data_IF_775034979865
#
_entry.id   IF_775034979865
#
_cell.length_a   1.000
_cell.length_b   1.000
_cell.length_c   1.000
_cell.angle_alpha   90.00
_cell.angle_beta   90.00
_cell.angle_gamma   90.00
#
_symmetry.space_group_name_H-M   'P 1'
#
loop_
_entity.id
_entity.type
_entity.pdbx_description
1 polymer ?
#
# COMPACT_ATOMS: atom_id res chain seq x y z
N UNK A 1 -52.06 13.18 -24.20
CA UNK A 1 -51.04 12.26 -23.50
C UNK A 1 -50.53 12.53 -22.29
N UNK A 2 -50.54 12.41 -21.45
CA UNK A 2 -49.57 12.69 -20.26
C UNK A 2 -48.51 12.01 -20.19
N UNK A 3 -47.96 12.85 -20.13
CA UNK A 3 -45.86 12.51 -19.70
C UNK A 3 -45.58 11.91 -17.96
N UNK A 4 -45.28 10.77 -17.99
CA UNK A 4 -45.36 9.88 -16.56
C UNK A 4 -43.72 10.27 -16.05
N UNK A 5 -44.07 11.28 -15.08
CA UNK A 5 -42.82 11.06 -14.16
C UNK A 5 -42.85 10.55 -13.29
N UNK A 6 -41.70 9.76 -13.71
CA UNK A 6 -41.10 9.03 -12.37
C UNK A 6 -40.81 9.61 -11.23
N UNK A 7 -41.35 9.60 -9.94
CA UNK A 7 -41.10 10.03 -8.75
C UNK A 7 -40.32 8.61 -8.39
N UNK A 8 -39.05 8.66 -7.65
CA UNK A 8 -38.23 7.97 -6.54
C UNK A 8 -38.99 8.51 -5.61
N UNK A 9 -38.59 6.57 -4.52
CA UNK A 9 -38.77 7.07 -2.96
C UNK A 9 -38.45 7.96 -2.33
N UNK A 10 -38.70 8.88 -2.13
CA UNK A 10 -37.49 10.04 -0.87
C UNK A 10 -38.24 9.42 0.66
N UNK A 11 -36.90 8.31 1.01
CA UNK A 11 -37.29 8.17 2.52
C UNK A 11 -36.99 9.11 3.38
N UNK A 12 -37.63 9.85 3.81
CA UNK A 12 -37.79 10.52 4.89
C UNK A 12 -38.31 10.34 5.91
N UNK A 13 -37.03 9.17 6.93
CA UNK A 13 -37.25 9.20 8.12
C UNK A 13 -37.88 10.16 9.15
N UNK A 14 -38.77 10.55 9.08
CA UNK A 14 -39.36 11.29 10.43
C UNK A 14 -38.78 10.99 11.64
N UNK A 15 -37.47 11.68 11.86
CA UNK A 15 -37.77 11.18 13.66
C UNK A 15 -39.08 11.71 14.15
N UNK A 16 -39.60 11.09 14.92
CA UNK A 16 -40.34 11.01 15.83
C UNK A 16 -39.95 11.95 17.26
N UNK A 17 -40.10 12.85 17.39
CA UNK A 17 -39.49 13.71 18.73
C UNK A 17 -39.74 12.68 20.26
N UNK A 18 -39.12 11.84 20.61
CA UNK A 18 -39.25 11.48 21.97
C UNK A 18 -39.15 12.73 23.15
N UNK A 19 -40.07 11.92 24.28
CA UNK A 19 -40.21 13.25 25.11
C UNK A 19 -38.84 13.24 25.69
N UNK A 20 -38.84 14.30 26.59
CA UNK A 20 -37.28 15.09 26.96
C UNK A 20 -37.17 13.80 28.18
N UNK A 21 -38.46 13.10 28.77
CA UNK A 21 -38.09 12.34 30.27
C UNK A 21 -37.54 10.74 29.96
N UNK A 22 -37.14 10.08 28.44
CA UNK A 22 -37.02 8.85 28.12
C UNK A 22 -35.92 9.13 27.83
N UNK A 23 -35.23 10.12 27.77
CA UNK A 23 -33.40 10.36 27.08
C UNK A 23 -32.57 10.16 28.47
N UNK A 24 -32.96 10.14 29.47
CA UNK A 24 -32.29 9.96 31.01
C UNK A 24 -32.43 8.79 30.86
N UNK A 25 -33.45 7.36 30.57
CA UNK A 25 -32.97 6.01 30.73
C UNK A 25 -32.69 5.25 29.57
N UNK A 26 -31.96 6.24 28.67
CA UNK A 26 -31.10 5.60 27.45
C UNK A 26 -29.75 5.43 27.42
N UNK A 27 -29.27 7.01 28.81
CA UNK A 27 -27.48 6.66 29.25
C UNK A 27 -27.40 5.39 28.87
N UNK A 28 -27.06 4.79 28.22
CA UNK A 28 -25.93 3.36 28.21
C UNK A 28 -24.69 3.35 28.90
N UNK A 29 -24.74 2.67 29.91
CA UNK A 29 -23.20 2.81 30.81
C UNK A 29 -22.90 2.35 29.60
N UNK A 30 -21.68 3.58 29.19
CA UNK A 30 -20.80 2.98 28.30
C UNK A 30 -19.63 2.05 29.34
N UNK A 31 -19.48 1.15 28.78
CA UNK A 31 -19.09 0.03 28.58
C UNK A 31 -17.50 0.26 28.60
N UNK A 32 -16.99 0.31 29.57
CA UNK A 32 -15.43 0.58 29.56
C UNK A 32 -14.76 0.11 28.26
N UNK A 33 -14.62 0.60 26.96
CA UNK A 33 -13.64 -0.06 25.56
C UNK A 33 -12.27 -0.74 26.88
N UNK A 34 -12.34 -1.49 26.40
CA UNK A 34 -11.12 -2.25 26.57
C UNK A 34 -9.97 -2.34 25.67
N UNK A 35 -9.28 -0.67 26.46
CA UNK A 35 -8.03 -0.87 25.40
C UNK A 35 -7.07 -1.47 26.33
N UNK A 36 -6.45 -2.23 25.48
CA UNK A 36 -5.63 -3.21 25.80
C UNK A 36 -4.11 -2.54 25.70
N UNK A 37 -3.89 -1.90 26.47
CA UNK A 37 -2.90 -1.11 26.76
C UNK A 37 -1.45 -2.41 26.58
N UNK A 38 -0.88 -2.35 25.44
CA UNK A 38 -0.05 -3.82 25.67
C UNK A 38 1.41 -2.66 26.21
N UNK A 39 1.97 -2.81 27.03
CA UNK A 39 3.10 -1.92 27.72
C UNK A 39 4.42 -2.39 26.39
N UNK A 40 5.19 -1.76 26.51
CA UNK A 40 6.48 -1.78 25.35
C UNK A 40 7.62 -2.80 26.02
N UNK A 41 7.15 -3.52 27.24
CA UNK A 41 7.93 -4.48 27.70
C UNK A 41 7.44 -5.50 27.61
N UNK A 42 6.09 -6.09 26.66
CA UNK A 42 5.66 -7.80 26.43
C UNK A 42 6.50 -7.58 24.89
N UNK A 43 7.71 -8.01 24.91
CA UNK A 43 8.63 -9.27 24.70
C UNK A 43 8.56 -10.22 25.29
N UNK A 44 7.30 -10.80 25.73
CA UNK A 44 7.12 -11.82 26.25
C UNK A 44 7.66 -13.04 25.22
N UNK A 45 8.65 -14.06 25.36
CA UNK A 45 8.81 -15.13 25.15
C UNK A 45 7.23 -15.87 25.27
N UNK A 46 6.38 -15.53 24.09
CA UNK A 46 5.33 -16.94 23.71
C UNK A 46 5.45 -17.91 23.30
N UNK A 47 6.02 -18.92 24.60
CA UNK A 47 5.81 -20.28 24.88
C UNK A 47 4.82 -20.36 24.87
N UNK A 48 4.02 -20.53 23.44
CA UNK A 48 2.68 -21.54 23.08
C UNK A 48 2.80 -22.81 23.68
N UNK A 49 1.58 -23.26 24.41
CA UNK A 49 1.32 -24.80 24.80
C UNK A 49 2.22 -25.68 23.91
N UNK A 50 2.76 -25.70 22.66
CA UNK A 50 2.90 -26.65 21.69
C UNK A 50 4.90 -26.43 21.38
N UNK A 51 5.23 -25.43 21.69
CA UNK A 51 6.61 -24.79 21.63
C UNK A 51 6.61 -24.26 20.38
N UNK A 52 5.55 -23.73 19.66
CA UNK A 52 5.41 -22.49 18.97
C UNK A 52 5.80 -21.78 18.69
N UNK A 53 7.35 -20.94 18.51
CA UNK A 53 7.81 -20.05 18.67
C UNK A 53 6.95 -18.58 17.19
N UNK A 54 6.37 -17.90 17.93
CA UNK A 54 5.59 -17.23 16.92
C UNK A 54 6.74 -15.74 17.02
N UNK A 55 6.95 -15.86 15.32
CA UNK A 55 8.05 -14.79 14.71
C UNK A 55 7.21 -14.12 14.37
N UNK A 56 7.86 -12.39 14.33
CA UNK A 56 7.09 -11.44 13.21
C UNK A 56 7.01 -11.86 11.79
N UNK A 57 6.24 -11.18 11.10
CA UNK A 57 6.34 -11.34 9.49
C UNK A 57 7.88 -11.07 9.02
N UNK A 58 8.37 -9.55 9.51
CA UNK A 58 9.40 -9.44 9.25
C UNK A 58 10.75 -9.99 9.68
N UNK A 59 10.55 -10.98 10.97
CA UNK A 59 11.92 -11.86 11.29
C UNK A 59 11.33 -12.70 10.25
N UNK A 60 10.36 -13.72 9.71
CA UNK A 60 10.03 -14.66 8.42
C UNK A 60 10.97 -14.01 7.22
N UNK A 61 11.07 -12.75 6.68
CA UNK A 61 11.50 -12.17 5.97
C UNK A 61 12.74 -12.25 5.84
N UNK A 62 13.82 -11.73 6.70
CA UNK A 62 15.12 -11.93 7.99
C UNK A 62 15.29 -13.19 7.54
N UNK A 63 14.15 -14.27 7.79
CA UNK A 63 14.82 -15.35 7.90
C UNK A 63 14.97 -16.33 6.32
N UNK A 64 13.61 -16.19 5.59
CA UNK A 64 13.92 -16.19 3.88
C UNK A 64 14.82 -15.64 3.37
N UNK A 65 15.00 -14.47 4.17
CA UNK A 65 16.15 -13.43 2.57
C UNK A 65 17.82 -13.31 3.17
N UNK A 66 17.67 -14.24 4.46
CA UNK A 66 18.88 -13.89 4.83
C UNK A 66 20.78 -13.98 4.16
N UNK A 67 21.09 -12.80 4.20
CA UNK A 67 22.39 -12.53 3.27
C UNK A 67 21.91 -11.87 2.29
N UNK A 68 20.42 -11.76 1.71
CA UNK A 68 20.57 -10.66 0.74
C UNK A 68 19.99 -9.32 1.34
N UNK A 69 20.79 -8.01 0.51
CA UNK A 69 20.50 -6.72 0.74
C UNK A 69 19.64 -6.28 0.94
N UNK A 70 18.70 -5.44 2.29
CA UNK A 70 17.71 -4.63 2.64
C UNK A 70 17.99 -3.67 2.13
N UNK A 71 16.67 -2.82 1.64
CA UNK A 71 16.46 -1.79 1.45
C UNK A 71 16.44 -0.56 1.63
N UNK A 72 16.30 -0.41 3.05
CA UNK A 72 15.82 0.71 3.39
C UNK A 72 15.42 0.30 4.97
N UNK A 73 15.82 1.43 5.88
CA UNK A 73 14.41 1.70 7.03
C UNK A 73 13.17 2.09 6.85
N UNK A 74 11.93 2.15 7.23
CA UNK A 74 10.79 2.82 7.34
C UNK A 74 11.06 4.26 7.52
N UNK A 75 10.76 5.59 6.69
CA UNK A 75 10.81 6.65 6.56
C UNK A 75 8.49 6.62 6.82
N UNK A 76 8.88 8.29 7.51
CA UNK A 76 8.39 8.68 7.84
C UNK A 76 7.69 10.54 7.07
N UNK A 77 8.59 10.58 6.00
CA UNK A 77 8.80 12.35 5.82
C UNK A 77 7.41 12.59 4.63
N UNK A 78 7.74 13.13 3.60
CA UNK A 78 6.78 13.43 2.52
C UNK A 78 7.39 12.55 0.95
N UNK A 79 8.22 11.86 1.02
CA UNK A 79 8.78 11.27 0.15
C UNK A 79 8.87 9.53 0.96
N UNK A 80 8.27 8.31 0.74
CA UNK A 80 7.95 7.48 1.51
C UNK A 80 8.95 6.24 0.29
N UNK A 81 9.62 5.08 1.34
CA UNK A 81 9.21 3.79 0.72
C UNK A 81 8.31 3.04 0.40
N UNK A 82 7.76 2.40 -0.37
CA UNK A 82 6.34 1.52 -0.83
C UNK A 82 6.07 1.00 0.25
N UNK A 83 6.81 0.73 0.82
CA UNK A 83 7.09 -1.00 2.56
C UNK A 83 7.02 0.05 3.46
N UNK A 84 6.09 -0.07 4.74
CA UNK A 84 6.54 0.78 5.91
C UNK A 84 7.82 0.06 6.80
N UNK A 85 8.82 -1.25 6.34
CA UNK A 85 9.71 -1.62 6.75
C UNK A 85 10.48 -2.24 5.77
N UNK A 86 11.72 -2.78 6.22
CA UNK A 86 12.84 -2.93 4.83
C UNK A 86 12.44 -4.49 4.24
N UNK A 87 12.29 -4.11 3.05
CA UNK A 87 11.86 -5.61 2.39
C UNK A 87 13.53 -5.49 1.25
N UNK A 88 14.50 -6.74 1.48
CA UNK A 88 14.93 -7.57 0.21
C UNK A 88 14.69 -6.85 -1.21
N UNK A 89 15.91 -6.71 -1.29
CA UNK A 89 16.28 -6.42 -3.38
C UNK A 89 16.13 -7.56 -3.78
N UNK A 90 15.74 -8.08 -4.62
CA UNK A 90 15.95 -9.21 -5.47
C UNK A 90 16.78 -8.72 -7.12
N UNK A 91 16.30 -7.87 -7.61
CA UNK A 91 16.85 -7.21 -8.74
C UNK A 91 17.49 -5.71 -8.53
N UNK A 92 17.79 -5.25 -9.29
CA UNK A 92 17.98 -3.52 -9.24
C UNK A 92 18.02 -3.00 -10.80
N UNK A 93 18.05 -1.68 -10.21
CA UNK A 93 18.05 -1.27 -11.94
C UNK A 93 19.29 -1.12 -12.41
N UNK A 94 18.91 -1.35 -13.84
CA UNK A 94 20.69 -1.92 -14.79
C UNK A 94 20.25 -2.45 -15.67
N UNK A 95 21.51 -2.66 -16.01
CA UNK A 95 21.90 -3.95 -17.31
C UNK A 95 22.40 -4.84 -16.74
N UNK A 96 21.43 -6.01 -17.23
CA UNK A 96 21.46 -7.71 -16.72
C UNK A 96 21.27 -8.47 -18.01
N UNK A 97 21.52 -9.47 -17.59
CA UNK A 97 21.36 -11.05 -18.50
C UNK A 97 19.67 -10.80 -19.21
N UNK A 98 19.65 -10.29 -20.66
CA UNK A 98 18.23 -10.44 -21.11
C UNK A 98 18.35 -9.38 -21.36
N UNK A 99 18.56 -8.05 -20.91
CA UNK A 99 17.70 -7.06 -21.55
C UNK A 99 18.48 -5.79 -19.65
N UNK A 100 17.78 -4.40 -20.21
CA UNK A 100 17.89 -3.32 -19.09
C UNK A 100 16.39 -3.74 -18.22
N UNK A 101 16.45 -3.59 -17.15
CA UNK A 101 16.01 -3.63 -15.30
C UNK A 101 15.91 -1.94 -15.47
N UNK A 102 14.50 -1.63 -15.35
CA UNK A 102 13.85 -0.40 -15.76
C UNK A 102 13.89 0.17 -14.18
N UNK A 103 13.69 -0.92 -13.48
CA UNK A 103 12.47 -0.42 -12.28
C UNK A 103 13.89 -1.11 -10.87
N UNK A 104 13.30 -1.21 -9.78
CA UNK A 104 13.77 -1.78 -8.57
C UNK A 104 13.43 -3.28 -8.33
N UNK A 105 13.27 -4.16 -7.92
CA UNK A 105 12.83 -5.50 -7.91
C UNK A 105 12.49 -5.72 -6.22
N UNK A 106 11.82 -5.58 -5.17
CA UNK A 106 11.41 -5.59 -3.87
C UNK A 106 10.54 -6.99 -3.32
N UNK A 107 11.37 -8.12 -2.94
CA UNK A 107 11.23 -9.39 -2.55
C UNK A 107 9.91 -9.63 -1.93
N UNK A 108 8.40 -8.99 -1.64
CA UNK A 108 7.51 -9.21 -0.82
C UNK A 108 7.14 -10.48 -0.73
N UNK A 109 6.28 -10.63 -0.05
CA UNK A 109 5.24 -12.35 -0.38
C UNK A 109 4.15 -11.66 -1.16
N UNK A 110 3.42 -12.31 -1.84
CA UNK A 110 1.96 -12.24 -2.06
C UNK A 110 0.98 -11.70 -1.14
N UNK A 111 0.22 -11.22 -1.54
CA UNK A 111 -0.82 -10.40 -0.87
C UNK A 111 0.05 -9.28 0.48
N UNK A 112 1.10 -8.76 0.41
CA UNK A 112 1.84 -7.91 1.01
C UNK A 112 1.26 -6.01 0.52
N UNK A 113 0.02 -5.75 1.40
CA UNK A 113 0.29 -4.27 1.03
C UNK A 113 1.65 -3.16 0.60
N UNK A 114 1.35 -2.54 -0.53
CA UNK A 114 2.23 -1.81 -0.94
C UNK A 114 1.37 0.14 -0.66
N UNK A 115 2.14 0.66 -0.64
CA UNK A 115 1.73 2.40 -0.35
C UNK A 115 2.35 3.20 -1.53
N UNK A 116 1.82 4.44 -1.72
CA UNK A 116 2.43 5.43 -2.30
C UNK A 116 3.42 6.44 -1.64
N UNK A 117 4.26 6.25 -2.54
CA UNK A 117 6.00 6.97 -2.51
C UNK A 117 5.69 8.51 -2.01
N UNK A 118 4.92 9.34 -2.71
CA UNK A 118 4.70 11.12 -2.41
C UNK A 118 2.92 10.94 -2.82
N UNK A 119 2.91 12.44 -2.32
CA UNK A 119 1.21 12.72 -2.52
C UNK A 119 1.42 12.64 -4.12
N UNK A 120 0.51 12.64 -4.71
CA UNK A 120 0.04 12.67 -6.23
C UNK A 120 -1.24 12.18 -6.31
N UNK A 121 -1.40 12.00 -8.00
CA UNK A 121 -2.54 11.52 -8.70
C UNK A 121 -2.31 10.38 -9.72
N UNK A 122 -3.31 9.28 -9.33
CA UNK A 122 -3.38 7.95 -10.17
C UNK A 122 -3.47 8.74 -11.48
N UNK A 123 -2.64 7.84 -12.43
CA UNK A 123 -3.19 8.21 -14.02
C UNK A 123 -2.99 7.05 -14.67
N UNK A 124 -3.14 5.95 -14.53
CA UNK A 124 -3.27 4.42 -14.56
C UNK A 124 -3.40 3.55 -13.45
N UNK A 125 -4.66 2.26 -13.63
CA UNK A 125 -4.39 0.97 -12.84
C UNK A 125 -5.40 0.40 -13.69
N UNK A 126 -4.65 -0.68 -14.12
CA UNK A 126 -5.57 -1.80 -14.78
C UNK A 126 -4.45 -2.60 -15.11
N UNK A 127 -5.00 -4.07 -15.75
CA UNK A 127 -3.88 -5.38 -16.45
C UNK A 127 -3.98 -4.76 -17.51
N UNK A 128 -2.12 -4.69 -18.26
CA UNK A 128 -2.03 -4.93 -19.89
C UNK A 128 -1.39 -5.69 -20.01
N UNK A 129 -0.83 -5.74 -21.74
CA UNK A 129 -0.11 -7.24 -22.40
C UNK A 129 1.56 -6.22 -22.48
N UNK A 130 1.84 -5.36 -21.61
CA UNK A 130 3.18 -4.36 -21.41
C UNK A 130 4.31 -5.09 -20.75
N UNK A 131 3.99 -6.07 -19.52
CA UNK A 131 4.35 -7.27 -19.10
C UNK A 131 4.85 -7.37 -17.10
N UNK A 132 3.83 -5.43 -17.30
CA UNK A 132 3.56 -5.32 -15.89
C UNK A 132 2.77 -6.08 -15.03
N UNK A 133 1.60 -6.62 -16.34
CA UNK A 133 0.80 -7.05 -15.21
C UNK A 133 -0.57 -6.44 -14.71
N UNK A 134 -0.89 -6.52 -13.43
CA UNK A 134 -1.79 -5.73 -12.69
C UNK A 134 -0.87 -4.43 -12.43
N UNK A 135 -1.05 -3.22 -12.80
CA UNK A 135 -0.04 -2.24 -12.21
C UNK A 135 -1.03 -0.58 -11.75
N UNK A 136 -0.38 0.34 -11.48
CA UNK A 136 -0.53 1.29 -11.01
C UNK A 136 0.55 2.00 -11.35
N UNK A 137 0.52 3.46 -12.13
CA UNK A 137 1.19 4.74 -12.25
C UNK A 137 0.60 5.75 -11.73
N UNK A 138 1.39 6.70 -11.10
CA UNK A 138 1.49 7.85 -9.99
C UNK A 138 2.18 8.86 -10.26
N UNK A 139 1.60 10.18 -10.62
CA UNK A 139 2.36 10.90 -10.47
C UNK A 139 2.40 12.27 -9.64
N UNK A 140 3.56 13.01 -9.87
CA UNK A 140 3.91 12.83 -8.17
C UNK A 140 4.55 14.42 -8.90
N UNK A 141 4.59 15.64 -7.97
CA UNK A 141 5.54 17.10 -7.67
C UNK A 141 6.56 16.55 -6.72
N UNK A 142 7.40 16.47 -6.88
CA UNK A 142 8.44 16.55 -5.91
C UNK A 142 9.77 17.51 -5.98
N UNK A 143 9.93 18.71 -5.02
CA UNK A 143 10.87 19.64 -5.81
C UNK A 143 10.53 20.61 -6.85
N UNK A 144 9.51 20.72 -7.47
CA UNK A 144 9.12 21.17 -8.74
C UNK A 144 9.36 20.55 -9.69
N UNK A 145 9.96 19.14 -9.97
CA UNK A 145 10.40 18.19 -11.16
C UNK A 145 8.80 17.09 -10.81
N UNK A 146 8.65 16.62 -12.28
CA UNK A 146 7.37 16.06 -12.33
C UNK A 146 8.08 14.69 -12.12
N UNK A 147 7.43 13.68 -11.55
CA UNK A 147 8.03 12.34 -11.12
C UNK A 147 6.82 11.29 -11.55
N UNK A 148 6.82 9.94 -11.91
CA UNK A 148 6.10 9.17 -11.89
C UNK A 148 6.50 8.28 -10.85
N UNK A 149 5.63 7.50 -10.61
CA UNK A 149 6.23 5.61 -9.89
C UNK A 149 5.49 4.86 -10.37
N UNK A 150 5.41 3.48 -10.46
CA UNK A 150 4.84 2.72 -11.22
C UNK A 150 5.16 1.43 -10.62
N UNK A 151 3.99 1.10 -9.90
CA UNK A 151 3.94 -0.14 -9.38
C UNK A 151 3.70 -1.74 -10.01
N UNK A 152 4.42 -2.38 -10.39
CA UNK A 152 3.91 -3.82 -11.51
C UNK A 152 4.01 -4.96 -10.32
N UNK A 153 3.13 -6.02 -11.33
CA UNK A 153 3.22 -7.18 -10.51
C UNK A 153 2.14 -7.14 -9.66
N UNK A 154 1.54 -6.46 -9.58
CA UNK A 154 0.32 -6.43 -8.36
C UNK A 154 -0.38 -7.77 -8.43
N UNK A 155 -0.89 -8.13 -7.87
CA UNK A 155 -2.09 -8.91 -7.35
C UNK A 155 -3.69 -8.29 -8.21
N UNK A 156 -4.48 -9.20 -8.90
CA UNK A 156 -5.22 -8.76 -10.04
C UNK A 156 -6.43 -8.19 -9.08
N UNK A 157 -6.73 -7.03 -9.51
CA UNK A 157 -7.81 -5.98 -9.21
C UNK A 157 -7.74 -5.94 -7.27
N UNK A 158 -6.51 -5.79 -6.86
CA UNK A 158 -6.38 -5.53 -5.57
C UNK A 158 -6.17 -3.74 -5.13
N UNK A 159 -6.14 -3.19 -6.47
CA UNK A 159 -5.93 -1.69 -5.70
C UNK A 159 -7.20 -0.86 -6.35
N UNK A 160 -7.81 -0.12 -5.04
CA UNK A 160 -9.10 0.60 -5.02
C UNK A 160 -9.33 1.57 -5.38
N UNK A 161 -7.61 1.89 -6.14
CA UNK A 161 -7.45 3.17 -7.04
C UNK A 161 -7.98 3.31 -8.15
N UNK A 162 -8.52 4.24 -8.94
CA UNK A 162 -8.81 4.76 -10.07
C UNK A 162 -8.27 5.85 -10.39
N UNK A 163 -8.47 6.08 -12.16
CA UNK A 163 -7.46 6.83 -12.53
C UNK A 163 -8.20 8.24 -12.62
N UNK A 164 -7.33 9.46 -12.01
CA UNK A 164 -8.08 10.74 -11.66
C UNK A 164 -7.92 11.02 -9.67
N UNK A 165 -7.64 10.05 -9.17
CA UNK A 165 -7.68 9.84 -7.57
C UNK A 165 -6.33 10.25 -7.31
N UNK A 166 -6.98 11.20 -6.40
CA UNK A 166 -5.59 11.75 -5.58
C UNK A 166 -5.20 10.87 -4.71
N UNK A 167 -3.82 11.02 -4.20
CA UNK A 167 -3.25 9.93 -3.19
C UNK A 167 -2.33 11.15 -2.61
N UNK A 168 -2.14 10.40 -1.30
CA UNK A 168 -1.31 10.55 -0.22
C UNK A 168 -0.11 9.80 -0.16
N UNK A 169 1.02 10.35 0.38
CA UNK A 169 2.09 9.76 0.59
C UNK A 169 1.89 8.43 1.81
N UNK A 170 1.91 7.32 1.65
CA UNK A 170 1.37 6.30 2.16
C UNK A 170 0.40 5.70 2.38
N UNK A 171 -0.34 6.15 1.14
CA UNK A 171 -1.83 5.89 0.92
C UNK A 171 -1.70 4.04 0.64
N UNK A 172 -2.78 3.21 0.66
CA UNK A 172 -2.54 2.59 -0.23
C UNK A 172 -2.62 2.14 -1.83
N UNK A 173 -2.20 1.14 -2.00
CA UNK A 173 -2.19 1.43 -3.79
C UNK A 173 -2.72 0.26 -3.95
N UNK A 174 -2.32 -1.21 -3.32
CA UNK A 174 -2.55 -2.29 -4.06
C UNK A 174 -1.65 -3.21 -3.19
N UNK A 175 -2.17 -4.54 -4.15
CA UNK A 175 -1.40 -5.72 -2.71
C UNK A 175 -0.13 -6.52 -3.88
N UNK A 176 1.12 -6.80 -3.30
CA UNK A 176 2.04 -7.67 -4.14
C UNK A 176 1.08 -8.89 -4.88
N UNK A 177 1.91 -9.14 -5.91
CA UNK A 177 1.36 -10.03 -6.65
C UNK A 177 2.50 -10.03 -7.52
N UNK A 178 2.07 -11.59 -8.33
CA UNK A 178 2.82 -11.90 -9.60
C UNK A 178 2.25 -11.73 -10.86
N UNK A 179 1.50 -10.81 -11.09
CA UNK A 179 0.75 -11.05 -12.55
C UNK A 179 2.07 -10.27 -13.50
N UNK A 180 2.03 -10.32 -15.04
CA UNK A 180 2.24 -10.03 -16.28
C UNK A 180 3.57 -11.27 -16.18
N UNK A 181 4.84 -10.40 -16.33
CA UNK A 181 6.08 -10.51 -16.80
C UNK A 181 7.06 -11.34 -15.55
N UNK A 182 6.44 -12.29 -14.36
CA UNK A 182 6.59 -12.29 -13.23
C UNK A 182 7.72 -13.60 -13.32
N UNK A 183 8.44 -13.70 -12.08
CA UNK A 183 8.98 -15.58 -11.92
C UNK A 183 8.88 -15.69 -10.90
N UNK A 184 8.16 -14.63 -9.60
CA UNK A 184 7.15 -15.37 -8.02
C UNK A 184 7.03 -14.07 -7.91
N UNK A 185 6.23 -13.62 -6.92
CA UNK A 185 5.69 -12.29 -5.98
C UNK A 185 6.65 -11.12 -5.08
N UNK A 186 6.68 -10.25 -5.82
CA UNK A 186 7.37 -9.52 -5.87
C UNK A 186 6.88 -8.03 -6.05
N UNK A 187 6.82 -6.96 -5.60
CA UNK A 187 6.62 -5.09 -6.19
C UNK A 187 8.14 -5.29 -6.88
N UNK A 188 7.95 -4.96 -8.69
CA UNK A 188 8.20 -3.91 -9.64
C UNK A 188 8.49 -2.84 -9.40
N UNK A 189 9.13 -1.80 -8.97
CA UNK A 189 9.10 -0.63 -8.55
C UNK A 189 9.69 0.31 -9.67
N UNK A 190 9.34 1.29 -10.46
CA UNK A 190 9.99 2.05 -11.20
C UNK A 190 9.94 3.69 -11.09
N UNK A 191 10.96 4.28 -10.94
CA UNK A 191 10.66 6.22 -10.95
C UNK A 191 11.06 6.41 -12.02
N UNK A 192 10.44 7.55 -12.56
CA UNK A 192 10.58 8.03 -13.60
C UNK A 192 10.48 9.41 -13.80
N UNK A 193 11.61 10.46 -13.56
CA UNK A 193 12.07 11.80 -14.31
C UNK A 193 11.66 12.03 -15.28
N UNK A 194 10.50 13.49 -15.47
CA UNK A 194 10.57 13.81 -16.99
C UNK A 194 10.53 12.51 -17.89
N UNK A 195 9.62 11.39 -17.86
CA UNK A 195 9.37 10.48 -18.28
C UNK A 195 10.73 9.28 -18.48
N UNK A 196 11.82 9.84 -18.01
CA UNK A 196 13.07 9.24 -18.15
C UNK A 196 13.16 8.29 -16.75
N UNK A 197 13.48 6.88 -16.92
CA UNK A 197 13.34 5.77 -15.72
C UNK A 197 14.89 6.35 -15.04
N UNK A 198 14.53 5.90 -13.66
CA UNK A 198 16.05 6.02 -12.73
C UNK A 198 16.10 4.82 -11.69
N UNK A 199 17.44 5.26 -11.33
CA UNK A 199 17.15 3.97 -10.36
C UNK A 199 16.82 4.25 -8.90
N UNK A 200 15.02 3.77 -8.76
CA UNK A 200 14.65 3.88 -7.48
C UNK A 200 14.92 3.65 -5.91
N UNK A 201 16.03 2.88 -6.43
CA UNK A 201 16.57 2.64 -5.10
C UNK A 201 17.41 3.85 -4.27
N UNK A 202 18.32 4.39 -5.59
CA UNK A 202 19.78 5.57 -5.33
C UNK A 202 18.42 6.76 -5.32
N UNK A 203 17.44 6.70 -5.48
CA UNK A 203 15.98 7.87 -5.50
C UNK A 203 15.68 8.24 -4.35
N UNK A 204 15.33 6.36 -3.89
CA UNK A 204 14.49 6.65 -2.68
C UNK A 204 15.52 7.08 -1.26
N UNK A 205 16.73 6.56 -1.75
CA UNK A 205 17.70 6.65 -0.39
C UNK A 205 18.18 8.23 -0.50
N UNK A 206 17.79 8.93 -1.54
CA UNK A 206 18.33 10.41 -1.63
C UNK A 206 17.22 10.93 -0.83
N UNK A 207 15.82 10.70 -1.05
CA UNK A 207 14.41 11.75 -0.86
C UNK A 207 13.78 11.19 0.04
N UNK A 208 13.45 9.75 0.43
CA UNK A 208 13.16 9.13 1.91
C UNK A 208 13.32 9.59 2.84
N UNK A 209 12.78 10.21 3.75
CA UNK A 209 13.63 10.82 5.22
C UNK A 209 12.46 10.45 6.01
#
# INVERSE_FOLDING_TARGET
MPSNAFVGPSNVVAIASVPEADVAELAVESRPTQSLAVSDDVVGDVNGRDGVKVISYAEVLALKFAGVEYAYNATSGAIRWPFPYAVPLTDRFGDRVGGFHKGTDFAAPAGTPIYAIADGFVTYVQADYSGYGYHAIISHVVDGQQVESLYAHMASNSSPLQAGDAVRVGDFVGLVGDTGRSYGAHLHLEIHLDEVPVDPYVWLTAKAV
#
